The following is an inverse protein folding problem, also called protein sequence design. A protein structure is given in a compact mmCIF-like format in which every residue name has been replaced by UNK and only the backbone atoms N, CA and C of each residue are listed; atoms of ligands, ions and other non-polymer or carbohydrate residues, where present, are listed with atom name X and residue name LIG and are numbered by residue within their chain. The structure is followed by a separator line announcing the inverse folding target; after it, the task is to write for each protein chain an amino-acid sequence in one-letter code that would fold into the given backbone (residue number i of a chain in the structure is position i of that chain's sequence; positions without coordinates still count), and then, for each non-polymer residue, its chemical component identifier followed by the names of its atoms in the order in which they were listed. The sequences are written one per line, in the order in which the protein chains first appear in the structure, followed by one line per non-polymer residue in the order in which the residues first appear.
data_IF_749831592223
#
_entry.id   IF_749831592223
#
_cell.length_a   1.000
_cell.length_b   1.000
_cell.length_c   1.000
_cell.angle_alpha   90.00
_cell.angle_beta   90.00
_cell.angle_gamma   90.00
#
_symmetry.space_group_name_H-M   'P 1'
#
loop_
_entity.id
_entity.type
_entity.pdbx_description
1 polymer ?
#
# COMPACT_ATOMS: atom_id res chain seq x y z
N UNK A 1 0.71 39.96 39.36
CA UNK A 1 0.90 40.22 37.69
C UNK A 1 0.13 39.88 36.92
N UNK A 2 -0.99 40.35 36.14
CA UNK A 2 -2.03 39.48 35.49
C UNK A 2 -1.26 38.91 34.11
N UNK A 3 -1.16 37.78 33.82
CA UNK A 3 0.11 37.50 32.85
C UNK A 3 -1.41 37.44 31.45
N UNK A 4 -0.99 38.24 30.34
CA UNK A 4 -2.43 38.82 29.65
C UNK A 4 -2.18 37.11 28.74
N UNK A 5 -3.14 36.90 28.08
CA UNK A 5 -3.27 35.63 27.30
C UNK A 5 -2.60 35.31 25.77
N UNK A 6 -2.27 36.89 25.38
CA UNK A 6 -1.71 36.67 24.29
C UNK A 6 0.05 36.93 24.04
N UNK A 7 0.64 37.63 25.47
CA UNK A 7 1.93 37.89 25.54
C UNK A 7 2.83 36.72 25.48
N UNK A 8 3.77 36.75 25.08
CA UNK A 8 5.16 35.71 25.52
C UNK A 8 5.13 35.52 27.05
N UNK A 9 4.74 34.38 27.85
CA UNK A 9 4.94 34.01 29.07
C UNK A 9 6.89 34.13 29.16
N UNK A 10 6.88 35.00 30.58
CA UNK A 10 8.65 35.07 30.55
C UNK A 10 8.52 34.67 32.05
N UNK A 11 9.64 33.98 32.47
CA UNK A 11 9.38 33.31 33.89
C UNK A 11 10.53 34.48 35.13
N UNK A 12 9.94 34.51 36.15
CA UNK A 12 10.53 35.50 36.79
C UNK A 12 12.27 34.36 37.19
N UNK A 13 13.38 35.50 37.73
CA UNK A 13 13.87 34.80 37.91
C UNK A 13 14.18 33.61 39.06
N UNK A 14 13.26 33.43 40.34
CA UNK A 14 13.11 32.60 41.24
C UNK A 14 12.31 31.38 40.30
N UNK A 15 11.54 31.73 39.54
CA UNK A 15 10.48 30.63 38.65
C UNK A 15 11.82 29.99 37.53
N UNK A 16 12.65 30.51 37.37
CA UNK A 16 13.99 29.77 36.44
C UNK A 16 14.91 29.06 37.33
N UNK A 17 14.65 29.13 38.35
CA UNK A 17 15.82 28.94 39.50
C UNK A 17 15.13 27.55 39.69
N UNK A 18 13.88 27.78 40.46
CA UNK A 18 12.89 26.65 40.93
C UNK A 18 12.67 25.81 39.22
N UNK A 19 12.85 26.12 38.63
CA UNK A 19 12.60 24.89 37.03
C UNK A 19 13.66 24.40 37.07
N UNK A 20 14.92 25.04 36.61
CA UNK A 20 16.16 24.32 36.79
C UNK A 20 16.26 23.06 37.87
N UNK A 21 15.91 23.47 39.20
CA UNK A 21 16.24 22.63 40.17
C UNK A 21 15.28 21.28 40.33
N UNK A 22 14.08 21.19 39.75
CA UNK A 22 13.30 20.74 39.99
C UNK A 22 12.68 19.95 38.59
N UNK A 23 12.77 20.95 37.74
CA UNK A 23 12.27 19.77 36.10
C UNK A 23 12.86 18.70 35.80
N UNK A 24 13.84 18.87 36.48
CA UNK A 24 14.33 16.74 35.74
C UNK A 24 13.37 15.80 36.75
N UNK A 25 12.58 15.88 37.63
CA UNK A 25 11.98 14.95 38.84
C UNK A 25 10.53 15.19 39.12
N UNK A 26 9.95 16.11 38.10
CA UNK A 26 8.81 16.61 38.49
C UNK A 26 8.01 16.39 37.14
N UNK A 27 6.92 16.09 37.51
CA UNK A 27 5.63 15.96 36.13
C UNK A 27 5.46 17.52 35.73
N UNK A 28 5.19 17.44 33.94
CA UNK A 28 4.77 18.27 33.54
C UNK A 28 3.23 19.60 34.03
N UNK A 29 2.73 18.67 34.32
CA UNK A 29 1.39 18.87 35.19
C UNK A 29 1.44 19.76 36.16
N UNK A 30 2.16 18.60 37.57
CA UNK A 30 2.64 19.53 38.94
C UNK A 30 3.88 21.01 38.47
N UNK A 31 4.66 20.88 37.62
CA UNK A 31 5.13 22.06 37.26
C UNK A 31 4.18 23.33 37.17
N UNK A 32 3.49 22.44 35.77
CA UNK A 32 2.50 23.79 35.29
C UNK A 32 1.29 24.35 36.77
N UNK A 33 1.05 23.07 37.73
CA UNK A 33 -0.04 24.00 38.75
C UNK A 33 1.13 24.60 39.45
N UNK A 34 2.22 24.20 39.90
CA UNK A 34 3.22 24.96 40.27
C UNK A 34 3.34 26.57 40.32
N UNK A 35 4.07 26.88 38.99
CA UNK A 35 3.96 28.10 38.39
C UNK A 35 2.68 28.94 37.86
N UNK A 36 1.64 28.23 37.73
CA UNK A 36 0.10 28.85 37.33
C UNK A 36 0.44 29.03 35.95
N UNK A 37 0.99 28.41 35.31
CA UNK A 37 0.80 28.49 33.43
C UNK A 37 0.42 27.19 32.73
N UNK A 38 -0.24 26.92 31.53
CA UNK A 38 -0.33 25.72 30.47
C UNK A 38 1.20 24.97 31.16
N UNK A 39 0.87 23.44 30.92
CA UNK A 39 1.97 22.61 30.53
C UNK A 39 2.32 22.74 29.33
N UNK A 40 1.71 23.13 28.90
CA UNK A 40 2.64 23.17 27.14
C UNK A 40 3.65 24.53 27.06
N UNK A 41 3.50 25.68 28.00
CA UNK A 41 3.96 26.59 28.24
C UNK A 41 5.37 26.05 28.68
N UNK A 42 5.15 25.27 29.96
CA UNK A 42 6.48 24.31 30.70
C UNK A 42 7.28 23.97 29.53
N UNK A 43 6.93 23.12 28.88
CA UNK A 43 7.77 22.40 28.53
C UNK A 43 8.40 23.31 26.98
N UNK A 44 7.93 24.34 26.45
CA UNK A 44 8.40 25.46 25.58
C UNK A 44 9.57 25.97 26.61
N UNK A 45 9.39 26.62 27.45
CA UNK A 45 10.36 27.25 28.19
C UNK A 45 10.98 26.13 28.81
N UNK A 46 10.98 25.18 28.99
CA UNK A 46 12.14 23.63 29.34
C UNK A 46 13.18 23.94 28.19
N UNK A 47 12.53 24.17 27.02
CA UNK A 47 13.25 23.93 26.32
C UNK A 47 13.93 24.94 25.71
N UNK A 48 13.68 25.89 25.69
CA UNK A 48 14.68 27.63 25.27
C UNK A 48 15.56 27.46 26.80
N UNK A 49 15.57 26.66 28.17
CA UNK A 49 16.40 26.61 29.27
C UNK A 49 17.21 25.43 28.88
N UNK A 50 17.04 24.83 28.19
CA UNK A 50 17.80 23.11 27.57
C UNK A 50 17.45 22.08 28.49
N UNK A 51 16.60 22.02 29.55
CA UNK A 51 16.14 21.44 30.80
C UNK A 51 15.38 20.28 30.02
N UNK A 52 16.07 19.03 30.35
CA UNK A 52 15.52 17.44 30.12
C UNK A 52 15.03 17.26 31.36
N UNK A 53 14.24 15.94 31.24
CA UNK A 53 13.59 15.01 32.68
C UNK A 53 14.81 13.87 32.99
N UNK A 54 15.36 13.76 34.40
CA UNK A 54 16.11 12.75 34.67
C UNK A 54 15.87 11.08 33.55
N UNK A 55 16.57 10.56 32.82
CA UNK A 55 15.99 9.27 32.95
C UNK A 55 14.82 7.91 33.65
N UNK A 56 15.98 8.21 34.49
CA UNK A 56 15.31 7.17 35.77
C UNK A 56 13.74 8.04 36.26
N UNK A 57 13.71 9.00 35.85
CA UNK A 57 12.04 9.39 36.14
C UNK A 57 11.18 9.28 34.90
N UNK A 58 11.85 9.56 34.36
CA UNK A 58 10.73 9.03 32.64
C UNK A 58 10.64 7.35 32.47
N UNK A 59 11.58 6.78 32.73
CA UNK A 59 11.01 5.18 32.83
C UNK A 59 10.51 4.68 34.00
N UNK A 60 10.48 5.74 35.20
CA UNK A 60 9.55 5.07 36.39
C UNK A 60 8.27 5.82 35.76
N UNK A 61 7.70 6.86 35.02
CA UNK A 61 6.42 7.68 34.60
C UNK A 61 5.87 6.24 33.53
N UNK A 62 6.69 6.06 32.53
CA UNK A 62 6.52 5.06 31.36
C UNK A 62 6.28 3.82 31.83
N UNK A 63 6.77 3.17 32.94
CA UNK A 63 6.32 2.12 34.04
C UNK A 63 5.03 2.18 34.30
N UNK A 64 4.66 3.59 35.41
CA UNK A 64 3.64 3.67 35.96
C UNK A 64 2.24 3.94 34.95
N UNK A 65 2.47 4.69 33.43
CA UNK A 65 1.53 4.48 32.53
C UNK A 65 1.29 2.92 32.35
N UNK A 66 2.15 2.48 31.58
CA UNK A 66 1.83 0.32 31.35
C UNK A 66 1.44 0.19 32.00
N UNK A 67 1.46 0.18 33.75
CA UNK A 67 1.07 -0.76 34.76
C UNK A 67 -0.57 0.05 35.04
N UNK A 68 -0.75 0.89 34.94
CA UNK A 68 -1.80 1.88 35.09
C UNK A 68 -2.62 1.58 34.11
N UNK A 69 -2.73 1.25 32.22
CA UNK A 69 -2.99 0.87 31.59
C UNK A 69 -3.60 -0.23 31.22
N UNK A 70 -2.36 -1.32 32.31
CA UNK A 70 -2.77 -2.88 32.26
C UNK A 70 -3.73 -3.17 33.71
N UNK A 71 -3.57 -2.38 34.63
CA UNK A 71 -5.13 -2.37 35.75
C UNK A 71 -6.13 -2.33 34.87
N UNK A 72 -5.98 -0.97 34.36
CA UNK A 72 -7.24 -0.38 33.85
C UNK A 72 -8.10 -1.69 32.67
N UNK A 73 -7.53 -2.11 31.55
CA UNK A 73 -7.52 -3.01 30.82
C UNK A 73 -7.83 -4.32 31.79
N UNK A 74 -7.61 -4.96 32.32
CA UNK A 74 -7.78 -6.01 33.41
C UNK A 74 -9.05 -5.86 34.14
N UNK A 75 -9.26 -5.10 35.04
CA UNK A 75 -10.73 -4.60 35.70
C UNK A 75 -11.79 -4.01 34.29
N UNK A 76 -11.54 -3.67 32.72
CA UNK A 76 -12.52 -3.89 32.15
C UNK A 76 -12.43 -5.19 31.75
N UNK A 77 -12.44 -6.19 31.43
CA UNK A 77 -12.48 -7.66 31.17
C UNK A 77 -11.15 -7.83 29.89
N UNK A 78 -10.31 -7.12 30.39
CA UNK A 78 -9.00 -7.67 29.34
C UNK A 78 -9.52 -6.58 27.97
N UNK A 79 -9.42 -7.52 26.55
CA UNK A 79 -9.55 -6.64 25.37
C UNK A 79 -10.89 -6.56 25.18
N UNK A 80 -11.73 -5.70 25.90
CA UNK A 80 -12.51 -5.33 25.68
C UNK A 80 -12.74 -4.23 24.50
N UNK A 81 -11.34 -3.56 23.84
CA UNK A 81 -11.52 -3.18 22.35
C UNK A 81 -11.77 -3.94 21.71
N UNK A 82 -11.36 -5.20 21.38
CA UNK A 82 -11.50 -6.23 20.55
C UNK A 82 -13.14 -6.32 20.25
N UNK A 83 -13.45 -6.51 21.51
CA UNK A 83 -14.86 -6.96 21.61
C UNK A 83 -15.58 -6.01 20.66
N UNK A 84 -15.26 -4.76 20.92
CA UNK A 84 -15.97 -3.46 20.68
C UNK A 84 -15.79 -3.65 18.96
N UNK A 85 -14.29 -3.87 18.31
CA UNK A 85 -13.90 -4.00 16.84
C UNK A 85 -14.93 -4.80 16.36
N UNK A 86 -15.26 -5.99 17.07
CA UNK A 86 -15.81 -7.26 16.27
C UNK A 86 -17.67 -6.62 16.75
N UNK A 87 -17.92 -6.13 17.32
CA UNK A 87 -19.34 -5.48 17.30
C UNK A 87 -19.45 -4.66 15.97
N UNK A 88 -18.74 -3.71 16.02
CA UNK A 88 -19.07 -2.54 15.19
C UNK A 88 -18.14 -3.09 13.33
N UNK A 89 -17.59 -4.48 13.76
CA UNK A 89 -16.92 -4.64 12.58
C UNK A 89 -17.59 -5.58 11.53
N UNK A 90 -18.90 -6.24 12.14
CA UNK A 90 -19.31 -7.27 11.42
C UNK A 90 -20.61 -6.63 11.08
N UNK A 91 -21.08 -5.62 10.96
CA UNK A 91 -21.65 -4.85 10.26
C UNK A 91 -21.39 -4.85 8.80
N UNK A 92 -20.15 -4.07 9.01
CA UNK A 92 -19.22 -3.50 7.38
C UNK A 92 -18.54 -4.70 7.28
N UNK A 93 -18.39 -5.80 7.69
CA UNK A 93 -17.37 -7.14 6.80
C UNK A 93 -18.20 -7.96 6.07
N UNK A 94 -17.23 -7.93 4.66
CA UNK A 94 -18.00 -8.63 3.74
C UNK A 94 -18.19 -10.19 3.95
N UNK A 95 -20.20 -10.35 4.26
CA UNK A 95 -20.22 -11.72 4.25
C UNK A 95 -20.25 -12.86 3.16
N UNK A 96 -19.86 -14.24 4.19
CA UNK A 96 -19.58 -15.45 3.15
C UNK A 96 -20.86 -15.19 2.04
N UNK A 97 -20.66 -15.39 1.12
CA UNK A 97 -22.02 -15.45 0.38
C UNK A 97 -22.38 -14.55 -0.45
N UNK A 98 -22.21 -13.32 -0.28
CA UNK A 98 -22.70 -12.14 -0.42
C UNK A 98 -21.81 -11.22 -1.70
N UNK A 99 -22.71 -11.39 -2.94
CA UNK A 99 -21.68 -10.81 -4.61
C UNK A 99 -22.22 -9.65 -4.39
N UNK A 100 -21.35 -8.98 -4.97
CA UNK A 100 -21.62 -7.37 -5.69
C UNK A 100 -23.07 -7.49 -6.76
N UNK A 101 -23.09 -8.96 -6.91
CA UNK A 101 -24.04 -8.71 -8.31
C UNK A 101 -25.53 -8.69 -7.17
N UNK A 102 -25.67 -9.09 -6.20
CA UNK A 102 -26.42 -9.53 -5.02
C UNK A 102 -26.73 -8.16 -4.19
N UNK A 103 -26.22 -7.28 -4.76
CA UNK A 103 -26.33 -5.76 -3.53
C UNK A 103 -26.52 -4.76 -4.98
N UNK A 104 -27.00 -5.47 -6.33
CA UNK A 104 -27.12 -4.19 -7.50
C UNK A 104 -27.59 -4.74 -7.94
N UNK A 105 -28.73 -4.17 -9.12
CA UNK A 105 -29.73 -4.73 -9.72
C UNK A 105 -28.36 -5.68 -11.21
N UNK A 106 -29.30 -6.27 -12.29
CA UNK A 106 -28.65 -6.99 -12.93
C UNK A 106 -27.97 -6.31 -13.66
N UNK A 107 -28.81 -4.83 -14.70
CA UNK A 107 -28.63 -3.69 -15.51
C UNK A 107 -27.34 -3.20 -14.54
N UNK A 108 -26.98 -2.81 -13.80
CA UNK A 108 -25.94 -1.81 -13.07
C UNK A 108 -25.12 -2.76 -12.87
N UNK A 109 -25.32 -4.51 -12.74
CA UNK A 109 -23.64 -4.91 -12.67
C UNK A 109 -23.22 -5.02 -13.71
N UNK A 110 -24.17 -5.59 -14.82
CA UNK A 110 -24.02 -5.60 -16.62
C UNK A 110 -23.05 -4.19 -16.67
N UNK A 111 -23.54 -3.50 -16.94
CA UNK A 111 -23.01 -1.90 -17.30
C UNK A 111 -21.94 -1.56 -16.14
N UNK A 112 -21.60 -2.06 -14.85
CA UNK A 112 -19.81 -1.90 -14.75
C UNK A 112 -19.29 -2.82 -15.55
N UNK A 113 -19.64 -4.29 -15.67
CA UNK A 113 -18.96 -4.99 -16.42
C UNK A 113 -18.36 -4.82 -17.86
N UNK A 114 -19.26 -3.85 -18.56
CA UNK A 114 -19.22 -3.75 -19.93
C UNK A 114 -18.16 -2.22 -19.96
N UNK A 115 -18.30 -1.63 -18.77
CA UNK A 115 -17.51 -0.22 -18.58
C UNK A 115 -15.84 -0.47 -18.28
N UNK A 116 -16.06 -2.08 -17.57
CA UNK A 116 -14.76 -2.45 -16.96
C UNK A 116 -13.82 -3.20 -17.99
N UNK A 117 -14.81 -3.88 -18.75
CA UNK A 117 -14.36 -4.33 -20.13
C UNK A 117 -14.25 -3.32 -21.53
N UNK A 118 -14.21 -2.18 -21.75
CA UNK A 118 -14.09 -1.11 -22.72
C UNK A 118 -12.52 -0.58 -21.70
N UNK A 119 -12.70 -0.09 -20.80
CA UNK A 119 -11.50 0.89 -20.19
C UNK A 119 -10.16 -0.11 -20.67
N UNK A 120 -10.53 -1.41 -20.28
CA UNK A 120 -9.19 -2.68 -20.26
C UNK A 120 -9.11 -3.15 -21.93
N UNK A 121 -10.10 -2.50 -22.88
CA UNK A 121 -9.75 -2.68 -24.42
C UNK A 121 -9.58 -1.37 -25.27
N UNK A 122 -9.60 -0.13 -24.28
CA UNK A 122 -9.07 0.71 -24.63
C UNK A 122 -7.41 1.27 -24.12
N UNK A 123 -7.02 0.47 -23.02
CA UNK A 123 -6.30 0.11 -22.35
C UNK A 123 -5.33 -0.88 -23.28
N UNK A 124 -5.08 -1.00 -23.93
CA UNK A 124 -4.89 -2.27 -24.87
C UNK A 124 -4.83 -1.91 -26.27
N UNK A 125 -6.01 -1.29 -26.40
CA UNK A 125 -5.27 -0.50 -27.53
C UNK A 125 -4.22 0.43 -28.19
N UNK A 126 -4.31 1.39 -27.01
CA UNK A 126 -3.21 2.43 -26.80
C UNK A 126 -1.91 1.72 -26.44
N UNK A 127 -1.67 0.87 -25.69
CA UNK A 127 -0.17 -0.38 -25.84
C UNK A 127 -0.16 -0.77 -27.13
N UNK A 128 -0.90 -1.23 -28.06
CA UNK A 128 -0.78 -2.20 -29.10
C UNK A 128 -0.49 -1.02 -29.86
N UNK A 129 -0.77 0.33 -30.10
CA UNK A 129 -0.60 1.14 -31.09
C UNK A 129 1.22 2.01 -30.82
N UNK A 130 1.79 1.81 -29.43
CA UNK A 130 2.76 2.11 -28.86
C UNK A 130 3.75 1.26 -29.48
N UNK A 131 3.76 -0.02 -29.01
CA UNK A 131 4.07 -1.26 -29.52
C UNK A 131 4.36 -1.24 -31.32
N UNK A 132 3.38 -0.91 -32.12
CA UNK A 132 3.92 -0.77 -33.46
C UNK A 132 4.18 0.07 -33.98
N UNK A 133 4.41 1.43 -33.31
CA UNK A 133 5.02 2.27 -33.18
C UNK A 133 6.52 2.37 -33.04
N UNK A 134 7.05 0.93 -32.18
CA UNK A 134 8.38 1.08 -31.57
C UNK A 134 8.51 2.18 -30.42
N UNK A 135 7.79 2.68 -29.51
CA UNK A 135 7.47 3.27 -28.71
C UNK A 135 7.79 2.71 -27.28
N UNK A 136 8.04 3.10 -26.52
CA UNK A 136 7.93 2.72 -25.25
C UNK A 136 6.93 1.89 -24.66
N UNK A 137 6.46 0.98 -23.84
CA UNK A 137 5.25 0.36 -23.53
C UNK A 137 5.22 1.68 -22.01
N UNK A 138 4.47 2.04 -21.81
CA UNK A 138 4.01 2.76 -20.02
C UNK A 138 3.14 1.88 -19.20
N UNK A 139 2.63 0.45 -19.60
CA UNK A 139 2.10 -0.44 -18.74
C UNK A 139 2.72 -1.57 -18.88
N UNK A 140 2.20 -2.40 -18.08
CA UNK A 140 2.94 -4.19 -17.64
C UNK A 140 2.55 -4.60 -18.71
N UNK A 141 1.29 -4.25 -19.28
CA UNK A 141 0.49 -5.37 -20.44
C UNK A 141 1.04 -6.03 -21.09
N UNK A 142 1.31 -7.38 -21.40
CA UNK A 142 1.84 -8.21 -22.62
C UNK A 142 1.10 -7.98 -23.71
N UNK A 143 1.68 -6.70 -24.73
CA UNK A 143 1.21 -6.60 -26.34
C UNK A 143 2.14 -7.24 -26.89
N UNK A 144 1.80 -8.02 -27.51
CA UNK A 144 2.69 -8.58 -28.73
C UNK A 144 2.55 -8.05 -30.10
N UNK A 145 3.49 -7.60 -31.18
CA UNK A 145 3.33 -6.70 -32.24
C UNK A 145 2.45 -8.41 -33.48
N UNK A 146 2.62 -9.42 -32.61
CA UNK A 146 2.14 -10.69 -33.54
C UNK A 146 0.61 -10.60 -34.18
N UNK A 147 -0.12 -10.62 -34.84
CA UNK A 147 -1.56 -11.10 -35.03
C UNK A 147 -1.48 -12.33 -34.43
N UNK A 148 -3.09 -12.20 -33.63
CA UNK A 148 -2.97 -13.71 -32.95
C UNK A 148 -3.49 -15.30 -33.76
N UNK A 149 -3.45 -14.96 -34.93
CA UNK A 149 -3.32 -15.88 -36.22
C UNK A 149 -2.14 -16.73 -36.04
N UNK A 150 -0.83 -15.48 -35.89
CA UNK A 150 0.33 -15.77 -35.59
C UNK A 150 0.79 -16.75 -34.50
N UNK A 151 0.05 -16.17 -33.37
CA UNK A 151 0.50 -16.75 -31.87
C UNK A 151 0.18 -17.88 -31.88
N UNK A 152 -1.33 -18.03 -32.45
CA UNK A 152 -1.92 -19.38 -32.18
C UNK A 152 -1.21 -20.37 -33.03
N UNK A 153 -0.56 -19.66 -34.64
CA UNK A 153 0.38 -20.70 -35.43
C UNK A 153 1.46 -21.27 -34.37
N UNK A 154 2.18 -20.69 -33.93
CA UNK A 154 3.61 -20.85 -33.59
C UNK A 154 3.19 -21.66 -32.16
N UNK A 155 2.28 -21.45 -31.48
CA UNK A 155 1.34 -22.22 -30.61
C UNK A 155 1.11 -24.19 -30.83
N UNK A 156 0.49 -23.78 -32.07
CA UNK A 156 0.01 -25.07 -33.07
C UNK A 156 1.99 -25.50 -33.25
N UNK A 157 2.51 -25.01 -34.02
CA UNK A 157 3.66 -25.69 -34.51
C UNK A 157 4.80 -26.14 -33.39
N UNK A 158 4.95 -25.30 -31.79
CA UNK A 158 5.31 -25.89 -30.93
C UNK A 158 4.62 -27.62 -30.27
N UNK A 159 3.83 -27.60 -30.48
CA UNK A 159 3.16 -28.65 -29.60
C UNK A 159 3.10 -30.24 -30.77
N UNK A 160 3.85 -29.37 -32.22
CA UNK A 160 4.24 -30.74 -32.93
C UNK A 160 5.90 -30.24 -33.14
N UNK A 161 6.72 -30.03 -32.39
CA UNK A 161 8.23 -30.21 -31.70
C UNK A 161 8.70 -29.03 -32.32
N UNK A 162 8.77 -28.39 -33.36
CA UNK A 162 9.04 -26.94 -33.28
C UNK A 162 10.07 -26.41 -32.58
N UNK A 163 10.97 -26.14 -32.52
CA UNK A 163 11.89 -25.34 -31.77
C UNK A 163 11.62 -23.85 -32.13
N UNK A 164 10.97 -22.81 -31.53
CA UNK A 164 10.80 -21.68 -31.90
C UNK A 164 10.96 -20.72 -30.58
N UNK A 165 12.03 -20.05 -31.27
CA UNK A 165 12.72 -18.79 -29.58
C UNK A 165 11.41 -17.77 -29.28
N UNK A 166 11.60 -17.24 -28.18
CA UNK A 166 10.65 -16.17 -27.87
C UNK A 166 10.36 -15.62 -28.54
N UNK A 167 9.48 -15.16 -29.49
CA UNK A 167 8.79 -13.93 -30.30
C UNK A 167 9.62 -13.74 -31.57
N UNK A 168 10.31 -14.70 -31.89
CA UNK A 168 11.71 -14.90 -33.11
C UNK A 168 10.28 -15.27 -34.23
N UNK A 169 10.58 -15.62 -35.47
CA UNK A 169 9.95 -15.48 -36.79
C UNK A 169 10.99 -16.75 -37.57
N UNK A 170 12.01 -17.41 -36.40
CA UNK A 170 12.76 -18.44 -36.98
C UNK A 170 12.09 -19.74 -36.41
N UNK A 171 11.53 -20.98 -37.17
CA UNK A 171 11.31 -22.45 -36.68
C UNK A 171 12.35 -23.16 -36.87
N UNK A 172 12.78 -24.21 -36.22
CA UNK A 172 14.04 -24.98 -35.85
C UNK A 172 13.15 -26.62 -36.25
N UNK A 173 13.60 -27.17 -37.50
CA UNK A 173 12.71 -28.52 -37.48
C UNK A 173 13.76 -29.87 -36.69
N UNK A 174 13.74 -30.27 -35.62
CA UNK A 174 14.43 -31.43 -34.98
C UNK A 174 14.24 -32.77 -35.57
N UNK A 175 14.55 -33.95 -35.22
CA UNK A 175 14.63 -35.21 -35.38
C UNK A 175 12.90 -35.51 -35.22
N UNK A 176 12.87 -35.04 -33.67
CA UNK A 176 11.66 -35.39 -33.21
C UNK A 176 10.19 -34.19 -34.12
N UNK A 177 10.26 -33.53 -34.51
CA UNK A 177 9.72 -32.77 -35.16
C UNK A 177 8.32 -33.49 -36.39
N UNK A 178 7.13 -33.76 -35.83
CA UNK A 178 6.20 -33.84 -36.54
C UNK A 178 5.63 -33.10 -37.82
N UNK A 179 6.20 -33.46 -38.82
CA UNK A 179 6.03 -31.84 -40.30
C UNK A 179 4.92 -32.19 -40.62
N UNK A 180 4.45 -30.96 -40.58
CA UNK A 180 2.88 -30.79 -41.53
C UNK A 180 2.91 -29.52 -42.41
N UNK A 181 2.80 -29.82 -43.98
CA UNK A 181 3.09 -29.05 -45.10
C UNK A 181 1.78 -27.50 -45.32
N UNK A 182 0.98 -28.28 -44.69
CA UNK A 182 -0.16 -26.92 -44.69
C UNK A 182 0.22 -26.30 -43.73
N UNK A 183 0.57 -26.42 -42.72
CA UNK A 183 1.19 -25.61 -41.27
C UNK A 183 2.04 -24.88 -41.77
N UNK A 184 3.40 -25.70 -42.04
CA UNK A 184 4.57 -24.83 -42.81
C UNK A 184 4.13 -23.81 -44.14
N UNK A 185 3.30 -24.10 -44.69
CA UNK A 185 2.56 -23.09 -46.17
C UNK A 185 2.47 -22.12 -45.38
N UNK A 186 1.16 -22.22 -44.20
CA UNK A 186 0.43 -21.17 -43.47
C UNK A 186 1.70 -20.27 -42.40
N UNK A 187 2.67 -20.89 -42.16
CA UNK A 187 3.58 -20.32 -41.51
C UNK A 187 4.38 -19.26 -42.15
N UNK A 188 5.04 -20.11 -43.27
CA UNK A 188 5.95 -19.19 -44.22
C UNK A 188 4.75 -17.79 -44.37
N UNK A 189 3.80 -18.08 -44.75
CA UNK A 189 3.05 -16.56 -45.56
C UNK A 189 2.85 -15.61 -44.22
N UNK A 190 2.68 -16.26 -42.79
CA UNK A 190 2.88 -15.12 -41.96
C UNK A 190 4.43 -14.56 -41.60
N UNK A 191 5.17 -15.04 -42.24
CA UNK A 191 6.81 -14.65 -42.22
C UNK A 191 7.28 -15.53 -41.43
N UNK A 192 7.02 -16.72 -41.22
CA UNK A 192 8.44 -17.49 -40.50
C UNK A 192 8.51 -18.08 -41.53
N UNK A 193 10.16 -18.54 -41.31
CA UNK A 193 11.18 -19.16 -41.42
C UNK A 193 11.14 -20.56 -41.00
N UNK A 194 11.82 -21.73 -41.83
CA UNK A 194 11.97 -22.94 -41.15
C UNK A 194 13.24 -23.10 -41.90
N UNK A 195 14.19 -23.88 -40.65
CA UNK A 195 15.39 -23.93 -40.97
C UNK A 195 15.69 -25.05 -40.07
N UNK A 196 16.37 -26.40 -40.62
CA UNK A 196 16.69 -27.99 -40.31
C UNK A 196 18.14 -27.60 -39.49
N UNK A 197 17.96 -28.07 -38.38
CA UNK A 197 19.20 -28.18 -37.05
C UNK A 197 19.06 -29.53 -37.02
#
# INVERSE_FOLDING_TARGET
MERNKYSKIILSEAEQQWMRDNFCNTKNVEVAEHLGISSRTVVRIARDMGLVKHPDFTKAMQRNASEHAARVNRANGGNAGAKNLLIYGKAYQFKKGERQKDKMSAEAFDAMHRHIGEQRKKTFKAEKRRVIFGLEQKTKLRVVQAPKEKICLRNGLRKKGYEIARASNEAFITAATHRSEVMERRAISMGISFTSI
#
